data_IF_258946638505
#
_entry.id   IF_258946638505
#
_cell.length_a   1.000
_cell.length_b   1.000
_cell.length_c   1.000
_cell.angle_alpha   90.00
_cell.angle_beta   90.00
_cell.angle_gamma   90.00
#
_symmetry.space_group_name_H-M   'P 1'
#
loop_
_entity.id
_entity.type
_entity.pdbx_description
1 polymer ?
#
# COMPACT_ATOMS: atom_id res chain seq x y z
N UNK A 1 8.03 5.89 14.04
CA UNK A 1 7.34 4.22 14.27
C UNK A 1 7.47 3.63 12.81
N UNK A 2 7.45 1.85 13.69
CA UNK A 2 8.04 1.31 12.98
C UNK A 2 6.55 0.53 12.22
N UNK A 3 5.92 0.53 10.77
CA UNK A 3 4.89 0.42 10.37
C UNK A 3 4.97 -1.20 9.88
N UNK A 4 5.47 -2.30 10.57
CA UNK A 4 5.86 -3.44 9.81
C UNK A 4 4.70 -4.19 10.52
N UNK A 5 3.98 -4.44 9.84
CA UNK A 5 2.65 -5.80 10.16
C UNK A 5 2.91 -6.78 9.91
N UNK A 6 2.53 -7.93 10.81
CA UNK A 6 2.67 -9.28 10.10
C UNK A 6 1.92 -10.02 9.62
N UNK A 7 2.07 -10.58 8.28
CA UNK A 7 1.66 -11.25 7.00
C UNK A 7 1.39 -12.42 7.76
N UNK A 8 0.36 -12.95 6.99
CA UNK A 8 -0.51 -14.10 6.97
C UNK A 8 0.70 -15.19 5.90
N UNK A 9 0.71 -16.29 6.18
CA UNK A 9 1.84 -17.14 5.34
C UNK A 9 1.81 -16.95 3.74
N UNK A 10 0.51 -16.86 4.06
CA UNK A 10 0.04 -16.79 2.03
C UNK A 10 0.84 -15.50 1.56
N UNK A 11 0.24 -14.09 2.23
CA UNK A 11 0.83 -12.85 1.91
C UNK A 11 2.48 -12.82 1.68
N UNK A 12 3.33 -13.38 2.61
CA UNK A 12 4.20 -13.34 2.99
C UNK A 12 5.47 -14.36 1.63
N UNK A 13 4.51 -15.63 1.00
CA UNK A 13 5.10 -16.11 0.00
C UNK A 13 5.02 -15.24 -1.02
N UNK A 14 3.69 -14.95 -1.47
CA UNK A 14 3.69 -14.06 -2.19
C UNK A 14 4.70 -12.74 -2.27
N UNK A 15 4.80 -12.17 -1.32
CA UNK A 15 5.79 -10.94 -1.52
C UNK A 15 7.32 -11.64 -1.87
N UNK A 16 7.51 -12.49 -0.63
CA UNK A 16 8.87 -12.94 -1.46
C UNK A 16 9.11 -13.46 -2.80
N UNK A 17 8.14 -14.12 -3.68
CA UNK A 17 8.20 -14.42 -4.63
C UNK A 17 8.08 -13.01 -5.91
N UNK A 18 7.57 -12.00 -5.38
CA UNK A 18 7.45 -10.68 -6.11
C UNK A 18 8.89 -9.85 -5.54
N UNK A 19 9.60 -10.14 -4.71
CA UNK A 19 10.92 -9.07 -4.22
C UNK A 19 11.82 -9.55 -4.87
N UNK A 20 12.82 -8.15 -5.06
CA UNK A 20 13.96 -8.79 -6.07
C UNK A 20 14.89 -8.59 -4.48
N UNK A 21 15.86 -9.50 -5.19
CA UNK A 21 17.19 -9.74 -4.02
C UNK A 21 17.50 -8.45 -3.37
N UNK A 22 18.13 -8.55 -2.02
CA UNK A 22 18.11 -7.02 -1.88
C UNK A 22 17.77 -6.09 -1.87
N UNK A 23 16.74 -5.90 -2.03
CA UNK A 23 14.85 -4.76 -1.59
C UNK A 23 14.84 -4.98 0.16
N UNK A 24 15.02 -4.12 0.86
CA UNK A 24 14.76 -3.89 1.93
C UNK A 24 13.97 -3.30 2.24
N UNK A 25 12.50 -3.88 3.22
CA UNK A 25 10.81 -3.26 3.58
C UNK A 25 11.24 -2.25 4.76
N UNK A 26 10.59 -1.64 4.20
CA UNK A 26 10.70 0.11 5.33
C UNK A 26 9.12 0.23 5.94
N UNK A 27 8.09 -0.40 4.77
CA UNK A 27 6.95 -0.08 5.52
C UNK A 27 6.04 -1.23 4.90
N UNK A 28 5.22 -2.26 6.05
CA UNK A 28 4.68 -3.23 5.72
C UNK A 28 2.83 -3.01 6.13
N UNK A 29 1.82 -2.79 5.62
CA UNK A 29 0.52 -2.70 6.33
C UNK A 29 -0.42 -3.21 5.89
N UNK A 30 -1.97 -3.79 6.17
CA UNK A 30 -2.93 -3.99 5.78
C UNK A 30 -3.74 -2.93 4.88
N UNK A 31 -4.60 -2.92 4.50
CA UNK A 31 -5.88 -2.22 4.13
C UNK A 31 -6.86 -3.71 4.13
N UNK A 32 -8.29 -2.62 4.97
CA UNK A 32 -9.13 -3.89 4.60
C UNK A 32 -10.29 -3.50 3.67
N UNK A 33 -9.85 -3.13 2.38
CA UNK A 33 -10.76 -2.95 1.24
C UNK A 33 -9.54 -3.37 0.44
N UNK A 34 -10.95 -3.94 -0.44
CA UNK A 34 -9.40 -4.54 -1.95
C UNK A 34 -10.35 -3.21 -3.34
N UNK A 35 -11.83 -2.49 -2.87
CA UNK A 35 -12.01 -1.61 -3.44
C UNK A 35 -13.06 -1.02 -2.69
N UNK A 36 -13.21 0.82 -3.32
CA UNK A 36 -14.04 1.49 -2.44
C UNK A 36 -15.85 0.83 -1.74
N UNK A 37 -15.80 -0.63 -2.16
CA UNK A 37 -17.38 -1.35 -1.90
C UNK A 37 -17.36 -2.29 -1.17
N UNK A 38 -15.79 -3.33 -1.54
CA UNK A 38 -15.80 -3.98 -0.71
C UNK A 38 -14.69 -4.70 -0.01
N UNK A 39 -15.39 -5.37 1.08
CA UNK A 39 -13.85 -5.48 2.01
C UNK A 39 -13.29 -6.58 1.95
N UNK A 40 -11.95 -6.38 2.13
CA UNK A 40 -11.07 -7.51 1.41
C UNK A 40 -9.38 -6.98 2.39
N UNK A 41 -8.70 -7.93 1.83
CA UNK A 41 -7.29 -7.99 2.67
C UNK A 41 -6.50 -7.20 1.30
N UNK A 42 -5.47 -6.12 1.18
CA UNK A 42 -5.04 -5.91 0.07
C UNK A 42 -3.94 -5.25 1.19
N UNK A 43 -2.61 -5.75 0.63
CA UNK A 43 -0.96 -5.44 1.44
C UNK A 43 -0.23 -4.23 0.74
N UNK A 44 -0.16 -3.08 1.35
CA UNK A 44 0.76 -2.43 0.93
C UNK A 44 1.92 -2.16 1.77
N UNK A 45 3.05 -2.50 0.72
CA UNK A 45 4.73 -2.53 0.63
C UNK A 45 5.27 -1.68 0.58
N UNK A 46 6.34 -0.61 1.04
CA UNK A 46 7.44 0.57 0.85
C UNK A 46 8.67 -0.26 0.87
N UNK A 47 9.24 -0.80 -0.16
CA UNK A 47 11.00 -1.15 -0.30
C UNK A 47 11.65 0.09 -0.18
N UNK A 48 12.88 0.34 0.03
CA UNK A 48 14.12 1.10 -0.38
C UNK A 48 13.83 1.17 -2.33
N UNK A 49 13.33 0.47 -2.95
CA UNK A 49 13.34 0.40 -4.18
C UNK A 49 11.55 0.79 -4.77
N UNK A 50 10.58 0.51 -4.50
CA UNK A 50 9.06 0.85 -5.04
C UNK A 50 7.99 0.60 -3.55
N UNK A 51 6.82 1.27 -4.17
CA UNK A 51 5.75 0.68 -3.20
C UNK A 51 5.18 -0.34 -4.34
N UNK A 52 5.06 -1.64 -3.69
CA UNK A 52 4.00 -2.77 -3.77
C UNK A 52 2.73 -2.67 -3.05
N UNK A 53 1.34 -3.03 -4.03
CA UNK A 53 0.42 -3.06 -3.36
C UNK A 53 0.09 -4.29 -4.10
N UNK A 54 -0.81 -5.63 -2.99
CA UNK A 54 -0.89 -6.50 -3.81
C UNK A 54 -1.97 -7.31 -2.71
N UNK A 55 -3.21 -8.15 -3.02
CA UNK A 55 -4.08 -8.98 -2.48
C UNK A 55 -3.11 -10.53 -1.95
N UNK A 56 -2.98 -11.51 -1.63
CA UNK A 56 -2.72 -12.72 -1.15
C UNK A 56 -3.95 -13.57 -2.08
N UNK A 57 -4.65 -13.21 -1.77
CA UNK A 57 -6.19 -14.09 -2.55
C UNK A 57 -6.17 -14.06 -3.78
N UNK A 58 -5.84 -12.85 -4.57
CA UNK A 58 -5.96 -12.58 -6.35
C UNK A 58 -4.59 -12.40 -6.50
N UNK A 59 -4.51 -13.49 -7.43
CA UNK A 59 -2.82 -13.62 -8.32
C UNK A 59 -2.56 -12.07 -8.84
N UNK A 60 -3.54 -11.88 -9.60
CA UNK A 60 -3.38 -10.89 -10.95
C UNK A 60 -2.95 -9.87 -10.63
N UNK A 61 -3.48 -9.19 -9.17
CA UNK A 61 -3.48 -7.58 -8.93
C UNK A 61 -2.78 -7.27 -7.74
N UNK A 62 -1.41 -6.79 -8.88
CA UNK A 62 -0.11 -6.17 -8.32
C UNK A 62 0.20 -5.13 -9.00
N UNK A 63 -0.09 -3.86 -8.32
CA UNK A 63 0.73 -2.91 -8.40
C UNK A 63 1.94 -2.76 -8.03
N UNK A 64 3.17 -2.27 -9.14
CA UNK A 64 3.96 -1.74 -8.68
C UNK A 64 4.55 0.02 -9.33
N UNK A 65 5.45 0.52 -8.37
CA UNK A 65 5.41 1.71 -8.24
C UNK A 65 6.99 2.12 -7.87
N UNK A 66 7.64 2.59 -8.95
CA UNK A 66 9.20 3.04 -8.66
C UNK A 66 9.37 3.90 -7.67
N UNK A 67 10.00 3.95 -6.86
CA UNK A 67 9.64 5.48 -5.39
C UNK A 67 10.28 6.25 -5.95
N UNK A 68 11.03 6.64 -7.13
CA UNK A 68 12.03 7.56 -7.50
C UNK A 68 10.52 8.63 -8.52
N UNK A 69 9.90 7.34 -8.75
CA UNK A 69 8.57 8.08 -9.56
C UNK A 69 7.18 8.62 -9.05
N UNK A 70 7.49 8.37 -7.72
CA UNK A 70 6.26 8.93 -6.87
C UNK A 70 6.54 10.29 -6.42
N UNK A 71 6.29 11.81 -6.48
CA UNK A 71 6.30 13.07 -6.35
C UNK A 71 5.72 13.72 -4.89
N UNK A 72 4.44 12.80 -4.67
CA UNK A 72 3.22 13.45 -3.74
C UNK A 72 2.71 11.72 -3.40
N UNK A 73 2.16 11.90 -2.02
CA UNK A 73 0.86 10.76 -1.69
C UNK A 73 0.84 11.37 -0.78
N UNK A 74 -0.92 10.91 -0.59
CA UNK A 74 -1.65 11.86 0.29
C UNK A 74 -2.99 11.03 0.53
N UNK A 75 -3.69 11.74 1.27
CA UNK A 75 -4.61 10.76 1.82
C UNK A 75 -6.01 11.59 1.15
N UNK A 76 -7.02 10.96 0.58
CA UNK A 76 -8.48 11.41 0.02
C UNK A 76 -9.63 10.85 1.00
N UNK A 77 -10.04 11.56 1.79
CA UNK A 77 -10.95 11.21 2.76
C UNK A 77 -12.10 10.94 2.19
N UNK A 78 -13.15 9.52 2.06
CA UNK A 78 -14.73 9.36 1.82
C UNK A 78 -15.68 9.27 2.96
N UNK A 79 -16.54 9.08 2.07
CA UNK A 79 -17.91 8.71 3.57
C UNK A 79 -17.57 7.31 3.94
N UNK A 80 -16.92 6.49 5.20
CA UNK A 80 -16.63 5.58 5.66
C UNK A 80 -15.66 5.12 5.34
N UNK A 81 -14.78 6.17 4.76
CA UNK A 81 -13.26 5.35 4.87
C UNK A 81 -12.09 6.28 3.79
N UNK A 82 -11.85 6.20 2.95
CA UNK A 82 -10.65 7.18 2.48
C UNK A 82 -9.74 5.86 1.48
N UNK A 83 -9.27 6.71 0.31
CA UNK A 83 -7.83 6.03 -0.41
C UNK A 83 -6.94 6.95 -0.16
N UNK A 84 -5.83 6.08 -0.08
CA UNK A 84 -4.42 6.58 -0.61
C UNK A 84 -4.05 6.86 -2.03
N UNK A 85 -3.69 8.21 -2.58
CA UNK A 85 -2.91 8.60 -4.00
C UNK A 85 -1.93 8.62 -3.21
N UNK A 86 -1.37 8.41 -4.73
CA UNK A 86 0.22 8.95 -5.37
C UNK A 86 -0.02 9.71 -6.27
N UNK A 87 0.92 10.70 -6.52
CA UNK A 87 1.22 11.69 -7.48
C UNK A 87 2.55 11.13 -8.24
N UNK A 88 2.33 10.61 -9.97
CA UNK A 88 3.51 10.02 -10.59
C UNK A 88 3.55 11.19 -11.57
N UNK A 89 4.24 12.03 -11.63
CA UNK A 89 4.65 13.70 -13.05
C UNK A 89 3.32 14.37 -13.01
N UNK A 90 2.49 14.33 -11.94
CA UNK A 90 1.19 14.97 -11.94
C UNK A 90 0.17 14.42 -12.17
N UNK A 91 -0.05 13.01 -12.89
CA UNK A 91 -0.86 12.35 -12.95
C UNK A 91 -1.00 11.84 -11.54
N UNK A 92 -2.28 11.67 -11.03
CA UNK A 92 -2.87 11.07 -10.02
C UNK A 92 -3.48 9.45 -9.99
N UNK A 93 -2.37 8.61 -9.20
CA UNK A 93 -3.18 7.49 -9.41
C UNK A 93 -3.87 7.10 -7.73
N UNK A 94 -4.57 6.26 -8.11
CA UNK A 94 -5.42 5.38 -6.98
C UNK A 94 -4.73 4.29 -6.77
N UNK A 95 -3.98 4.13 -5.10
CA UNK A 95 -2.92 2.60 -4.74
C UNK A 95 -4.30 2.16 -3.82
N UNK A 96 -4.61 2.09 -3.23
CA UNK A 96 -5.73 1.33 -2.39
C UNK A 96 -6.85 2.25 -1.36
N UNK A 97 -8.06 1.59 -1.20
CA UNK A 97 -9.10 2.13 -0.41
C UNK A 97 -8.83 1.46 1.04
N UNK A 98 -9.18 2.13 2.21
CA UNK A 98 -9.15 1.46 3.40
C UNK A 98 -10.79 1.76 3.97
N UNK A 99 -11.21 1.16 5.34
CA UNK A 99 -12.21 1.86 6.27
C UNK A 99 -12.35 3.02 7.26
N UNK A 100 -12.44 2.95 7.49
CA UNK A 100 -13.15 4.53 8.46
C UNK A 100 -12.00 4.08 9.69
N UNK A 101 -12.15 2.92 10.18
CA UNK A 101 -11.54 2.14 10.95
C UNK A 101 -9.70 2.22 11.23
N UNK A 102 -9.26 2.33 9.95
CA UNK A 102 -7.64 2.34 9.06
C UNK A 102 -7.14 4.17 8.80
N UNK A 103 -7.99 4.92 9.49
CA UNK A 103 -7.68 6.24 8.95
C UNK A 103 -6.63 6.92 9.74
N UNK A 104 -5.96 6.82 11.02
CA UNK A 104 -5.20 7.04 11.75
C UNK A 104 -4.13 6.09 11.60
N UNK A 105 -3.89 4.78 11.05
CA UNK A 105 -2.60 4.36 10.05
C UNK A 105 -2.86 5.05 9.20
N UNK A 106 -3.45 5.35 7.98
CA UNK A 106 -3.06 5.79 6.37
C UNK A 106 -2.44 6.85 6.58
N UNK A 107 -3.06 8.06 7.67
CA UNK A 107 -2.33 8.70 7.88
C UNK A 107 -1.07 9.09 8.00
N UNK A 108 -0.86 8.39 8.85
CA UNK A 108 0.88 7.65 8.88
C UNK A 108 1.67 7.24 7.61
N UNK A 109 0.90 6.29 7.24
CA UNK A 109 1.57 5.63 5.59
C UNK A 109 1.93 6.77 4.77
N UNK A 110 0.91 7.58 4.44
CA UNK A 110 1.30 8.92 3.47
C UNK A 110 2.40 9.68 3.53
N UNK A 111 2.18 10.37 4.82
CA UNK A 111 3.68 11.14 5.44
C UNK A 111 5.15 10.18 5.35
N UNK A 112 5.28 9.05 5.76
CA UNK A 112 5.61 7.64 5.59
C UNK A 112 6.66 7.56 3.93
N UNK A 113 5.60 7.83 3.11
CA UNK A 113 5.79 7.29 1.61
C UNK A 113 6.59 8.86 0.64
N UNK A 114 5.90 10.15 1.37
CA UNK A 114 6.62 11.32 0.80
C UNK A 114 7.92 11.93 1.33
N UNK A 115 8.28 11.33 2.41
CA UNK A 115 9.15 11.20 2.88
C UNK A 115 10.64 10.67 2.31
#
# INVERSE_FOLDING_TARGET
MKLIEQMPSQADRKLQEILQPGEAIRLCVASDMVNHRTFGEKWLVVTDRRVLVFSAEESDDIAELPLNTITSAKIEHLVGGGKLEVSLDGEVLELLYYSSSLSGKFGEVAKAIEQ
#
